data_IF_977409219835
#
_entry.id   IF_977409219835
#
_cell.length_a   1.000
_cell.length_b   1.000
_cell.length_c   1.000
_cell.angle_alpha   90.00
_cell.angle_beta   90.00
_cell.angle_gamma   90.00
#
_symmetry.space_group_name_H-M   'P 1'
#
loop_
_entity.id
_entity.type
_entity.pdbx_description
1 polymer ?
#
# COMPACT_ATOMS: atom_id res chain seq x y z
N UNK A 1 -1.75 16.50 -6.77
CA UNK A 1 -0.24 16.13 -6.52
C UNK A 1 -1.04 14.37 -6.35
N UNK A 2 -0.78 13.36 -7.47
CA UNK A 2 -0.80 12.25 -7.34
C UNK A 2 -0.23 11.05 -6.59
N UNK A 3 -0.67 10.32 -5.71
CA UNK A 3 -0.09 9.38 -4.46
C UNK A 3 -0.30 8.37 -4.39
N UNK A 4 0.42 6.90 -5.08
CA UNK A 4 0.36 5.72 -4.58
C UNK A 4 0.74 5.69 -3.32
N UNK A 5 -0.45 4.11 -2.70
CA UNK A 5 0.49 3.80 -1.67
C UNK A 5 0.30 2.34 -1.70
N UNK A 6 1.97 1.57 -1.61
CA UNK A 6 2.32 0.32 -1.09
C UNK A 6 1.87 0.26 0.36
N UNK A 7 0.95 -0.67 0.87
CA UNK A 7 0.93 -1.62 1.83
C UNK A 7 1.46 -3.31 1.59
N UNK A 8 2.91 -3.11 2.17
CA UNK A 8 3.76 -4.65 2.29
C UNK A 8 3.52 -5.26 3.36
N UNK A 9 2.64 -6.39 3.18
CA UNK A 9 2.72 -7.70 3.68
C UNK A 9 3.40 -8.60 3.64
N UNK A 10 3.77 -9.96 4.38
CA UNK A 10 4.78 -11.32 4.24
C UNK A 10 4.09 -11.79 2.88
N UNK A 11 3.10 -11.30 1.83
CA UNK A 11 3.47 -12.61 0.98
C UNK A 11 2.34 -11.95 -0.04
N UNK A 12 1.81 -10.07 0.17
CA UNK A 12 1.40 -9.64 -0.45
C UNK A 12 1.26 -8.25 -0.51
N UNK A 13 1.11 -7.44 -1.86
CA UNK A 13 1.54 -5.96 -1.49
C UNK A 13 -0.07 -5.44 -1.87
N UNK A 14 -0.70 -4.90 -1.07
CA UNK A 14 -2.07 -3.67 -1.18
C UNK A 14 -1.32 -2.45 -1.94
N UNK A 15 -2.16 -1.95 -3.27
CA UNK A 15 -2.03 -0.99 -3.96
C UNK A 15 -3.04 0.01 -4.08
N UNK A 16 -3.11 1.12 -3.80
CA UNK A 16 -4.00 2.23 -3.69
C UNK A 16 -3.70 3.91 -4.42
N UNK A 17 -4.31 4.31 -4.78
CA UNK A 17 -3.91 5.99 -5.54
C UNK A 17 -5.03 7.04 -5.30
N UNK A 18 -4.29 7.94 -4.97
CA UNK A 18 -5.20 9.32 -5.07
C UNK A 18 -5.24 10.34 -5.88
N UNK A 19 -5.34 10.21 -7.37
CA UNK A 19 -5.42 11.02 -8.06
C UNK A 19 -5.06 12.97 -8.30
N UNK A 20 -5.87 13.03 -7.17
CA UNK A 20 -5.93 14.52 -6.96
C UNK A 20 -6.06 15.01 -5.55
N UNK A 21 -5.15 13.88 -4.30
CA UNK A 21 -4.76 14.03 -2.91
C UNK A 21 -5.97 14.78 -2.10
N UNK A 22 -7.29 14.04 -2.75
CA UNK A 22 -8.30 14.28 -1.09
C UNK A 22 -9.20 12.55 -1.32
N UNK A 23 -9.38 11.65 -1.94
CA UNK A 23 -9.78 10.53 -1.52
C UNK A 23 -9.14 9.15 -2.53
N UNK A 24 -8.19 8.35 -1.06
CA UNK A 24 -8.02 7.07 -1.97
C UNK A 24 -8.70 6.21 -2.78
N UNK A 25 -7.85 5.56 -3.06
CA UNK A 25 -9.05 4.45 -4.11
C UNK A 25 -8.10 3.09 -4.39
N UNK A 26 -8.91 1.91 -4.01
CA UNK A 26 -8.38 0.85 -4.33
C UNK A 26 -7.78 0.28 -5.79
N UNK A 27 -6.50 0.01 -6.01
CA UNK A 27 -6.43 -0.31 -7.46
C UNK A 27 -6.06 -2.05 -7.16
N UNK A 28 -5.09 -2.38 -6.94
CA UNK A 28 -4.92 -3.99 -6.77
C UNK A 28 -4.19 -5.09 -5.93
N UNK A 29 -3.91 -5.95 -5.60
CA UNK A 29 -3.31 -6.66 -5.11
C UNK A 29 -2.11 -8.25 -5.44
N UNK A 30 -0.75 -7.13 -5.29
CA UNK A 30 0.57 -8.31 -5.94
C UNK A 30 0.67 -9.26 -4.51
N UNK A 31 1.02 -10.50 -5.35
CA UNK A 31 1.04 -11.62 -4.50
C UNK A 31 2.94 -11.88 -4.72
N UNK A 32 3.06 -11.55 -4.24
CA UNK A 32 4.89 -11.55 -4.11
C UNK A 32 5.81 -11.52 -2.87
N UNK A 33 6.87 -12.61 -2.71
CA UNK A 33 7.75 -12.28 -1.71
C UNK A 33 9.02 -12.11 -1.80
N UNK A 34 9.46 -12.33 -2.66
CA UNK A 34 10.82 -11.74 -3.15
C UNK A 34 10.48 -10.04 -3.54
N UNK A 35 11.64 -9.12 -3.26
CA UNK A 35 11.69 -7.91 -3.19
C UNK A 35 12.38 -7.84 -4.65
N UNK A 36 12.77 -8.17 -5.62
CA UNK A 36 13.47 -7.86 -7.24
C UNK A 36 11.98 -8.16 -8.03
N UNK A 37 11.45 -9.32 -7.83
CA UNK A 37 10.27 -9.96 -8.41
C UNK A 37 8.77 -8.82 -7.90
N UNK A 38 8.84 -8.25 -6.74
CA UNK A 38 7.76 -7.15 -6.23
C UNK A 38 7.64 -6.08 -6.86
N UNK A 39 8.84 -5.66 -7.51
CA UNK A 39 9.60 -4.35 -8.04
C UNK A 39 9.15 -4.42 -9.49
N UNK A 40 9.67 -5.55 -10.20
CA UNK A 40 9.42 -5.98 -11.49
C UNK A 40 7.50 -6.03 -11.57
N UNK A 41 7.07 -6.69 -10.82
CA UNK A 41 5.50 -6.36 -10.64
C UNK A 41 4.67 -4.81 -10.39
N UNK A 42 5.26 -4.02 -9.47
CA UNK A 42 5.06 -3.09 -9.56
C UNK A 42 5.22 -1.72 -10.47
N UNK A 43 6.19 -2.02 -11.23
CA UNK A 43 6.58 -1.14 -12.34
C UNK A 43 5.62 -0.33 -13.31
N UNK A 44 5.03 -1.80 -13.70
CA UNK A 44 3.95 -1.43 -14.42
C UNK A 44 2.45 -0.31 -14.00
N UNK A 45 2.33 -0.43 -12.65
CA UNK A 45 1.48 0.50 -11.61
C UNK A 45 2.49 1.97 -11.49
N UNK A 46 3.36 1.94 -11.42
CA UNK A 46 4.75 3.17 -11.04
C UNK A 46 4.52 3.95 -12.43
N UNK A 47 5.02 3.12 -13.34
CA UNK A 47 4.67 4.10 -15.14
C UNK A 47 3.54 4.38 -15.39
N UNK A 48 2.46 3.53 -15.16
CA UNK A 48 1.13 3.92 -15.63
C UNK A 48 0.41 5.09 -14.82
N UNK A 49 0.68 5.20 -13.52
CA UNK A 49 -0.04 6.52 -12.97
C UNK A 49 1.19 7.22 -11.89
N UNK A 50 2.38 7.24 -12.62
CA UNK A 50 3.49 8.05 -12.44
C UNK A 50 3.39 9.13 -11.22
N UNK A 51 3.27 8.77 -10.45
CA UNK A 51 2.92 9.45 -9.23
C UNK A 51 3.90 10.58 -8.77
N UNK A 52 3.38 11.44 -8.07
CA UNK A 52 4.20 12.41 -7.55
C UNK A 52 5.24 12.19 -6.43
N UNK A 53 4.59 11.41 -5.61
CA UNK A 53 4.87 10.69 -4.19
C UNK A 53 4.60 9.15 -3.72
N UNK A 54 5.44 8.32 -3.09
CA UNK A 54 4.67 7.52 -2.59
C UNK A 54 4.57 6.85 -1.03
N UNK A 55 3.61 6.45 -0.61
CA UNK A 55 3.35 6.24 0.76
C UNK A 55 3.53 4.78 1.17
N UNK A 56 4.04 4.19 1.70
CA UNK A 56 4.86 3.24 2.19
C UNK A 56 3.76 2.90 3.91
N UNK A 57 2.75 1.76 3.45
CA UNK A 57 2.60 1.45 4.89
C UNK A 57 3.21 0.71 5.42
N UNK A 58 3.82 0.95 6.93
CA UNK A 58 4.75 0.26 7.57
C UNK A 58 4.10 -0.16 9.28
N UNK A 59 4.20 -1.21 9.62
CA UNK A 59 3.94 -1.59 11.28
C UNK A 59 5.11 -0.76 12.28
N UNK A 60 4.98 -0.40 13.63
CA UNK A 60 5.73 0.36 14.14
C UNK A 60 7.17 -0.67 14.20
N UNK A 61 6.87 -1.68 14.77
CA UNK A 61 7.83 -2.90 14.40
C UNK A 61 7.62 -4.23 13.94
N UNK A 62 8.74 -4.93 13.75
CA UNK A 62 8.74 -6.28 12.62
C UNK A 62 9.51 -5.81 11.62
N UNK A 63 9.64 -7.38 10.98
CA UNK A 63 10.35 -7.89 10.09
C UNK A 63 9.65 -7.37 8.84
N UNK A 64 8.62 -6.82 8.83
CA UNK A 64 8.03 -6.27 7.69
C UNK A 64 8.52 -4.40 7.54
N UNK A 65 9.11 -4.27 8.38
CA UNK A 65 9.67 -2.87 8.68
C UNK A 65 10.59 -2.73 7.45
N UNK A 66 12.29 -4.06 7.50
CA UNK A 66 13.13 -4.63 7.18
C UNK A 66 12.94 -4.85 5.15
N UNK A 67 11.73 -5.71 5.25
CA UNK A 67 10.96 -5.26 3.88
C UNK A 67 10.53 -4.37 3.29
N UNK A 68 10.00 -3.49 3.95
CA UNK A 68 9.76 -2.58 3.43
C UNK A 68 10.83 -1.13 3.28
N UNK A 69 11.71 -1.28 3.87
CA UNK A 69 13.25 -0.66 3.69
C UNK A 69 13.47 -0.77 2.35
N UNK A 70 14.00 -2.18 2.29
CA UNK A 70 14.44 -3.00 0.95
C UNK A 70 13.67 -2.79 0.32
N UNK A 71 12.40 -2.81 0.13
CA UNK A 71 11.69 -2.59 -0.97
C UNK A 71 11.68 -1.17 -1.47
N UNK A 72 12.06 -0.28 -0.58
CA UNK A 72 11.46 1.61 -0.89
C UNK A 72 13.00 1.91 -1.72
N UNK A 73 14.43 1.04 -1.35
CA UNK A 73 15.34 0.93 -2.08
C UNK A 73 15.34 0.31 -3.36
N UNK A 74 15.03 -0.27 -3.67
CA UNK A 74 14.69 -1.12 -5.10
C UNK A 74 13.90 -0.41 -5.83
N UNK A 75 12.45 0.17 -5.18
CA UNK A 75 11.48 1.18 -5.50
C UNK A 75 12.78 2.55 -5.88
N UNK A 76 13.20 3.13 -5.20
CA UNK A 76 13.83 4.74 -5.71
C UNK A 76 14.76 3.94 -7.10
N UNK A 77 15.84 3.25 -7.00
CA UNK A 77 16.71 2.44 -8.27
C UNK A 77 16.37 2.74 -9.70
N UNK A 78 14.53 2.17 -9.98
CA UNK A 78 14.02 2.05 -10.88
C UNK A 78 13.10 3.30 -10.96
N UNK A 79 12.80 3.92 -10.11
CA UNK A 79 11.48 5.03 -10.06
C UNK A 79 11.64 6.16 -8.57
N UNK A 80 12.60 6.70 -8.97
CA UNK A 80 13.48 8.22 -8.25
C UNK A 80 12.95 9.00 -7.81
N UNK A 81 11.20 8.76 -7.29
CA UNK A 81 10.25 9.58 -6.56
C UNK A 81 10.87 9.80 -5.10
N UNK A 82 9.48 10.58 -4.07
CA UNK A 82 9.51 10.71 -3.22
C UNK A 82 8.61 9.51 -2.52
N UNK A 83 9.48 8.88 -1.26
CA UNK A 83 8.94 7.59 -0.57
C UNK A 83 8.45 8.26 0.97
N UNK A 84 7.80 7.93 1.80
CA UNK A 84 6.94 8.40 2.48
C UNK A 84 6.70 7.36 3.22
N UNK A 85 7.48 6.67 4.45
CA UNK A 85 7.07 5.68 5.50
C UNK A 85 5.63 6.13 6.31
N UNK A 86 4.76 5.64 6.38
CA UNK A 86 3.74 5.71 7.03
C UNK A 86 3.28 4.93 7.99
N UNK A 87 2.96 5.11 9.64
CA UNK A 87 3.11 4.19 10.54
C UNK A 87 1.89 3.95 10.95
N UNK A 88 1.40 3.02 10.41
CA UNK A 88 -0.25 2.42 10.98
C UNK A 88 -0.11 2.03 12.37
N UNK A 89 -1.23 3.02 13.20
CA UNK A 89 -1.40 2.35 14.42
C UNK A 89 -2.23 1.15 14.91
N UNK A 90 -1.88 0.39 15.61
CA UNK A 90 -2.85 -1.20 15.75
C UNK A 90 -4.42 -0.78 16.26
N UNK A 91 -4.83 0.05 16.80
CA UNK A 91 -6.07 0.49 17.08
C UNK A 91 -6.34 0.71 16.03
N UNK A 92 -6.35 1.30 14.99
CA UNK A 92 -6.77 1.58 13.67
C UNK A 92 -7.32 0.38 13.13
N UNK A 93 -5.95 -0.58 13.02
CA UNK A 93 -6.09 -1.83 12.58
C UNK A 93 -7.33 -2.50 12.68
N UNK A 94 -7.51 -2.59 14.22
CA UNK A 94 -8.42 -3.66 14.73
C UNK A 94 -9.72 -2.78 14.72
N UNK A 95 -10.44 -1.60 14.59
CA UNK A 95 -11.51 -0.89 14.25
C UNK A 95 -11.80 -1.31 13.21
N UNK A 96 -10.76 -1.11 11.97
CA UNK A 96 -11.28 -1.07 10.65
C UNK A 96 -11.76 -2.31 10.31
N UNK A 97 -11.21 -3.44 10.94
CA UNK A 97 -11.74 -4.73 10.25
C UNK A 97 -13.33 -4.92 11.15
N UNK A 98 -13.66 -4.50 11.73
CA UNK A 98 -14.80 -4.76 11.85
C UNK A 98 -16.36 -4.31 11.54
N UNK A 99 -15.77 -3.15 10.76
CA UNK A 99 -16.84 -2.52 9.99
C UNK A 99 -16.57 -3.33 8.37
N UNK A 100 -16.09 -4.53 7.53
CA UNK A 100 -16.06 -4.52 6.54
C UNK A 100 -17.15 -6.06 6.43
N UNK A 101 -17.71 -6.34 7.88
CA UNK A 101 -18.14 -7.59 7.55
C UNK A 101 -19.19 -8.40 6.60
N UNK A 102 -19.71 -8.00 5.83
CA UNK A 102 -21.15 -7.99 5.15
C UNK A 102 -20.83 -8.31 3.99
N UNK A 103 -21.92 -9.17 3.33
CA UNK A 103 -21.88 -9.46 1.86
C UNK A 103 -21.33 -10.03 0.62
N UNK A 104 -19.70 -10.27 1.21
CA UNK A 104 -18.95 -10.78 0.10
C UNK A 104 -18.49 -12.24 0.55
N UNK A 105 -17.95 -12.89 -0.67
CA UNK A 105 -17.63 -14.33 -0.54
C UNK A 105 -15.92 -14.43 0.13
N UNK A 106 -15.82 -15.67 0.38
CA UNK A 106 -14.19 -15.72 1.29
C UNK A 106 -13.55 -14.93 0.08
N UNK A 107 -12.89 -15.94 -0.93
CA UNK A 107 -12.04 -15.46 -1.28
C UNK A 107 -12.02 -14.20 -2.33
N UNK A 108 -13.14 -13.54 -2.56
CA UNK A 108 -13.32 -12.15 -3.23
C UNK A 108 -12.73 -11.21 -1.82
N UNK A 109 -13.56 -11.37 -0.78
CA UNK A 109 -12.95 -10.62 0.22
C UNK A 109 -11.30 -10.32 0.35
N UNK A 110 -10.53 -11.48 0.76
CA UNK A 110 -9.26 -11.97 0.81
C UNK A 110 -8.78 -11.19 -0.43
N UNK A 111 -9.11 -10.96 -1.15
CA UNK A 111 -8.47 -10.26 -2.85
C UNK A 111 -8.80 -9.02 -2.91
N UNK A 112 -10.08 -8.21 -2.19
CA UNK A 112 -10.09 -7.10 -2.22
C UNK A 112 -9.74 -5.96 -1.14
N UNK A 113 -9.73 -7.23 0.31
CA UNK A 113 -9.28 -6.81 1.53
C UNK A 113 -7.73 -6.24 1.55
N UNK A 114 -6.65 -6.68 0.85
CA UNK A 114 -5.48 -5.79 0.84
C UNK A 114 -5.07 -4.10 0.16
N UNK A 115 -5.39 -4.67 -1.50
CA UNK A 115 -5.50 -3.00 -1.36
C UNK A 115 -6.66 -2.32 -1.18
N UNK A 116 -7.82 -2.63 -0.40
CA UNK A 116 -8.89 -1.73 0.45
C UNK A 116 -7.49 -1.11 2.02
N UNK A 117 -6.88 -1.76 2.08
CA UNK A 117 -6.07 -1.79 3.57
C UNK A 117 -5.02 -0.54 3.45
N UNK A 118 -4.38 -0.91 1.94
CA UNK A 118 -3.47 0.48 1.23
C UNK A 118 -4.58 1.48 0.64
N UNK A 119 -6.05 1.27 0.57
CA UNK A 119 -6.66 2.24 0.30
C UNK A 119 -6.73 3.32 1.70
N UNK A 120 -6.95 2.50 2.84
CA UNK A 120 -7.62 3.11 3.94
C UNK A 120 -5.97 4.12 4.61
N UNK A 121 -4.96 3.07 4.93
CA UNK A 121 -3.60 3.71 4.69
C UNK A 121 -3.02 4.93 4.18
N UNK A 122 -3.50 5.07 2.53
CA UNK A 122 -3.71 6.28 2.00
C UNK A 122 -4.41 7.19 2.11
N UNK A 123 -5.89 7.23 2.93
CA UNK A 123 -6.82 8.26 3.69
C UNK A 123 -6.35 8.72 4.95
N UNK A 124 -5.90 7.60 5.51
CA UNK A 124 -5.44 8.17 6.83
C UNK A 124 -3.98 9.05 6.78
N UNK A 125 -3.28 8.75 5.47
CA UNK A 125 -2.16 9.74 5.28
C UNK A 125 -2.75 11.10 4.45
N UNK A 126 -3.58 11.08 3.69
CA UNK A 126 -4.32 12.51 3.28
C UNK A 126 -4.93 13.07 4.59
N UNK A 127 -5.50 12.62 4.77
CA UNK A 127 -6.44 13.16 6.06
C UNK A 127 -5.27 13.90 6.96
N UNK A 128 -4.73 13.84 7.37
CA UNK A 128 -3.34 14.23 8.23
C UNK A 128 -2.34 15.24 7.41
N UNK A 129 -2.67 15.60 6.34
CA UNK A 129 -1.68 16.65 5.39
C UNK A 129 -2.38 17.82 6.20
#
# INVERSE_FOLDING_TARGET
>A
MSILCLDPGAAHTGIAISEEGVLATPVATIYEKDVNQLVTKLLPYLSKYNPDEIVMGVPEFGPIVNFATDLSEKIYDVFPKEIIFFREDLSSHTARNVMKTQGKTLLRRKKEEHQTAAALILQDYLDSL
#
